data_IF_984388108453
#
_entry.id   IF_984388108453
#
_cell.length_a   1.000
_cell.length_b   1.000
_cell.length_c   1.000
_cell.angle_alpha   90.00
_cell.angle_beta   90.00
_cell.angle_gamma   90.00
#
_symmetry.space_group_name_H-M   'P 1'
#
loop_
_entity.id
_entity.type
_entity.pdbx_description
1 polymer ?
#
# COMPACT_ATOMS: atom_id res chain seq x y z
N UNK A 1 5.05 3.54 14.97
CA UNK A 1 5.64 3.35 13.90
C UNK A 1 4.69 2.79 12.66
N UNK A 2 5.02 2.85 11.42
CA UNK A 2 4.46 2.12 10.56
C UNK A 2 4.75 0.79 10.47
N UNK A 3 3.83 -0.60 10.45
CA UNK A 3 4.69 -1.69 9.51
C UNK A 3 5.18 -1.43 8.06
N UNK A 4 5.62 -2.90 7.18
CA UNK A 4 5.91 -2.56 6.06
C UNK A 4 4.28 -2.68 5.12
N UNK A 5 3.04 -3.74 5.72
CA UNK A 5 2.18 -3.77 5.15
C UNK A 5 1.27 -2.31 5.32
N UNK A 6 1.32 -2.10 6.55
CA UNK A 6 0.58 -0.64 6.46
C UNK A 6 1.08 0.09 6.14
N UNK A 7 2.18 0.67 5.28
CA UNK A 7 3.33 1.28 4.33
C UNK A 7 2.58 0.62 2.87
N UNK A 8 2.63 -0.50 2.81
CA UNK A 8 2.66 -0.84 1.15
C UNK A 8 0.98 -0.43 0.73
N UNK A 9 0.09 -0.58 1.52
CA UNK A 9 -1.35 -0.17 1.73
C UNK A 9 -1.80 0.80 1.66
N UNK A 10 -1.04 2.07 2.39
CA UNK A 10 -1.11 3.50 1.85
C UNK A 10 -0.84 3.62 0.82
N UNK A 11 0.21 3.26 0.23
CA UNK A 11 0.65 3.33 -1.02
C UNK A 11 -0.39 2.91 -2.32
N UNK A 12 -1.15 2.11 -2.53
CA UNK A 12 -2.00 1.67 -3.33
C UNK A 12 -2.62 2.12 -2.80
N UNK A 13 -3.69 2.85 -2.11
CA UNK A 13 -4.32 3.26 -1.88
C UNK A 13 -4.47 4.91 -1.64
N UNK A 14 -3.11 5.68 -2.27
CA UNK A 14 -2.66 6.82 -2.58
C UNK A 14 -3.01 7.50 -3.68
N UNK A 15 -3.32 5.68 -4.92
CA UNK A 15 -3.18 5.98 -6.03
C UNK A 15 -4.86 6.57 -6.58
N UNK A 16 -5.19 7.71 -6.70
CA UNK A 16 -6.64 8.13 -7.43
C UNK A 16 -7.56 7.33 -8.26
N UNK A 17 -6.94 6.35 -9.29
CA UNK A 17 -7.20 5.70 -9.88
C UNK A 17 -7.88 4.25 -9.10
N UNK A 18 -7.28 3.94 -7.80
CA UNK A 18 -7.52 2.69 -6.77
C UNK A 18 -8.55 2.58 -6.11
N UNK A 19 -9.63 2.35 -6.26
CA UNK A 19 -10.91 2.56 -5.31
C UNK A 19 -10.91 1.24 -4.45
N UNK A 20 -10.57 0.43 -4.04
CA UNK A 20 -10.07 -0.91 -3.16
C UNK A 20 -8.77 -1.31 -3.37
N UNK A 21 -8.10 -1.75 -1.90
CA UNK A 21 -7.48 -2.72 -1.69
C UNK A 21 -7.86 -3.60 -1.32
N UNK A 22 -7.54 -5.10 -1.51
CA UNK A 22 -8.32 -6.21 -0.94
C UNK A 22 -6.94 -6.71 -0.26
N UNK A 23 -7.22 -7.04 0.95
CA UNK A 23 -6.37 -8.02 1.88
C UNK A 23 -7.09 -9.31 2.35
N UNK A 24 -6.27 -10.59 2.17
CA UNK A 24 -6.11 -11.85 2.90
C UNK A 24 -6.08 -11.40 3.76
N UNK A 25 -6.44 -12.36 5.29
CA UNK A 25 -5.80 -12.75 6.54
C UNK A 25 -6.37 -14.34 6.98
N UNK A 26 -5.76 -14.88 7.33
CA UNK A 26 -6.16 -16.35 8.08
C UNK A 26 -6.18 -15.78 9.68
N UNK A 27 -5.44 -15.40 10.08
CA UNK A 27 -5.54 -14.65 11.62
C UNK A 27 -5.77 -13.36 12.18
N UNK A 28 -6.86 -12.92 13.13
CA UNK A 28 -7.36 -11.72 13.28
C UNK A 28 -6.10 -10.82 13.50
N UNK A 29 -5.07 -10.84 13.82
CA UNK A 29 -3.82 -9.76 14.13
C UNK A 29 -2.87 -9.76 13.14
N UNK A 30 -3.21 -10.57 11.69
CA UNK A 30 -3.00 -10.37 10.31
C UNK A 30 -3.66 -8.82 9.50
N UNK A 31 -4.93 -8.50 10.52
CA UNK A 31 -5.97 -7.29 9.94
C UNK A 31 -4.90 -6.11 10.52
N UNK A 32 -4.32 -6.25 11.84
CA UNK A 32 -4.21 -5.27 12.20
C UNK A 32 -2.71 -5.06 11.57
N UNK A 33 -2.24 -5.47 10.92
CA UNK A 33 -1.00 -4.90 9.58
C UNK A 33 -1.96 -4.17 8.59
N UNK A 34 -3.12 -4.16 8.66
CA UNK A 34 -3.46 -3.00 7.46
C UNK A 34 -4.45 -2.41 7.54
N UNK A 35 -4.95 -2.24 8.93
CA UNK A 35 -5.97 -1.36 9.40
C UNK A 35 -5.50 -0.02 9.91
N UNK A 36 -3.85 -0.35 10.29
CA UNK A 36 -3.19 1.23 10.20
C UNK A 36 -2.61 1.95 9.30
N UNK A 37 -3.23 1.51 8.02
CA UNK A 37 -2.92 2.08 7.03
C UNK A 37 -4.48 3.17 6.62
N UNK A 38 -5.21 2.91 6.74
CA UNK A 38 -6.85 3.08 6.36
C UNK A 38 -6.22 4.96 7.29
N UNK A 39 -6.77 5.33 6.40
CA UNK A 39 -6.39 7.09 6.91
C UNK A 39 -5.59 7.92 6.76
N UNK A 40 -4.37 6.95 6.49
CA UNK A 40 -2.55 7.64 6.70
C UNK A 40 -2.58 7.78 5.24
N UNK A 41 -2.49 9.07 4.90
CA UNK A 41 -1.82 9.92 4.11
C UNK A 41 -0.69 10.24 3.94
N UNK A 42 0.60 9.59 2.99
CA UNK A 42 1.82 9.76 2.63
C UNK A 42 2.14 11.17 2.19
N UNK A 43 2.98 11.83 2.58
CA UNK A 43 3.89 12.61 1.89
C UNK A 43 4.20 12.51 0.48
N UNK A 44 3.77 13.54 0.06
CA UNK A 44 4.44 13.68 -1.97
C UNK A 44 5.97 12.80 -1.65
N UNK A 45 6.65 13.39 -1.11
CA UNK A 45 8.05 12.47 -0.95
C UNK A 45 8.04 11.27 -1.11
N UNK A 46 7.43 10.57 -0.27
CA UNK A 46 7.60 9.50 0.65
C UNK A 46 6.91 8.81 -0.40
N UNK A 47 5.35 8.88 -0.98
CA UNK A 47 5.09 8.56 -2.08
C UNK A 47 5.69 8.07 -3.30
N UNK A 48 6.02 9.24 -3.97
CA UNK A 48 6.96 9.60 -5.29
C UNK A 48 8.07 8.35 -4.99
N UNK A 49 8.93 7.99 -3.88
CA UNK A 49 9.85 7.13 -3.56
C UNK A 49 9.12 5.28 -3.52
N UNK A 50 8.18 5.58 -3.35
CA UNK A 50 7.97 3.93 -3.77
C UNK A 50 7.35 3.81 -5.06
N UNK A 51 6.98 4.85 -5.66
CA UNK A 51 6.49 4.84 -6.75
C UNK A 51 7.47 4.53 -8.18
N UNK A 52 8.55 5.20 -7.50
CA UNK A 52 10.34 4.54 -8.19
C UNK A 52 10.88 3.05 -7.74
N UNK A 53 10.41 2.92 -6.64
CA UNK A 53 10.90 1.35 -6.14
C UNK A 53 10.48 0.66 -7.00
N UNK A 54 8.84 0.77 -6.83
CA UNK A 54 7.74 -0.43 -7.64
C UNK A 54 7.70 -0.16 -8.91
N UNK A 55 8.44 0.69 -9.77
CA UNK A 55 7.81 1.04 -11.21
C UNK A 55 8.62 -0.69 -12.06
N UNK A 56 9.55 -1.18 -11.58
CA UNK A 56 10.19 -2.67 -12.34
C UNK A 56 9.15 -3.50 -11.90
N UNK A 57 7.73 -3.23 -11.63
CA UNK A 57 6.78 -4.59 -11.45
C UNK A 57 5.77 -4.45 -12.38
N UNK A 58 5.85 -3.39 -12.99
CA UNK A 58 4.76 -3.39 -14.28
C UNK A 58 5.08 -4.91 -15.22
N UNK A 59 3.94 -5.67 -14.81
CA UNK A 59 4.01 -6.94 -15.26
C UNK A 59 3.43 -6.37 -16.99
N UNK A 60 4.39 -6.54 -17.76
CA UNK A 60 3.83 -6.68 -19.31
C UNK A 60 3.16 -7.88 -19.53
N UNK A 61 1.92 -7.92 -19.70
CA UNK A 61 0.83 -9.04 -20.34
C UNK A 61 1.02 -8.57 -21.62
N UNK A 62 1.90 -9.65 -22.57
CA UNK A 62 2.14 -9.88 -23.98
C UNK A 62 1.29 -10.73 -24.21
#
# INVERSE_FOLDING_TARGET
GKTPAQLAFAWVLSHPEVSVAISGADQPEQLDDVLGAVGWRLDDTTRQRLDEASAPLQMVLD
#
